data_IF_449758458970
#
_entry.id   IF_449758458970
#
_cell.length_a   1.000
_cell.length_b   1.000
_cell.length_c   1.000
_cell.angle_alpha   90.00
_cell.angle_beta   90.00
_cell.angle_gamma   90.00
#
_symmetry.space_group_name_H-M   'P 1'
#
loop_
_entity.id
_entity.type
_entity.pdbx_description
1 polymer ?
#
# COMPACT_ATOMS: atom_id res chain seq x y z
N UNK A 1 22.71 39.90 -49.55
CA UNK A 1 23.59 40.72 -49.17
C UNK A 1 24.92 40.81 -47.95
N UNK A 2 25.70 39.72 -48.53
CA UNK A 2 26.93 40.49 -48.80
C UNK A 2 28.02 40.35 -47.50
N UNK A 3 29.07 39.51 -47.79
CA UNK A 3 29.83 39.15 -46.69
C UNK A 3 30.87 40.14 -46.18
N UNK A 4 31.68 39.97 -45.64
CA UNK A 4 32.87 41.06 -44.27
C UNK A 4 33.62 41.88 -44.99
N UNK A 5 35.04 42.13 -44.39
CA UNK A 5 35.42 42.16 -43.64
C UNK A 5 36.14 43.31 -43.00
N UNK A 6 36.97 43.95 -41.92
CA UNK A 6 38.88 44.02 -42.41
C UNK A 6 39.65 44.55 -41.03
N UNK A 7 40.39 44.24 -41.08
CA UNK A 7 41.53 44.37 -39.98
C UNK A 7 42.41 45.59 -39.70
N UNK A 8 43.36 45.78 -38.98
CA UNK A 8 44.25 46.11 -39.15
C UNK A 8 44.41 47.11 -38.18
N UNK A 9 45.62 47.21 -36.94
CA UNK A 9 46.38 48.71 -36.28
C UNK A 9 47.30 48.24 -35.47
N UNK A 10 48.96 48.20 -36.42
CA UNK A 10 50.13 48.20 -35.41
C UNK A 10 50.46 49.32 -34.74
N UNK A 11 51.42 49.63 -34.15
CA UNK A 11 52.46 50.42 -33.76
C UNK A 11 52.07 51.16 -32.35
N UNK A 12 52.99 51.41 -31.45
CA UNK A 12 54.57 51.32 -31.78
C UNK A 12 55.07 51.29 -30.16
N UNK A 13 56.62 51.27 -29.89
CA UNK A 13 57.24 51.45 -28.77
C UNK A 13 57.95 53.09 -29.16
N UNK A 14 57.96 53.74 -28.21
CA UNK A 14 58.59 55.23 -28.24
C UNK A 14 59.41 55.25 -26.43
N UNK A 15 60.58 55.11 -26.64
CA UNK A 15 61.43 55.04 -25.77
C UNK A 15 61.79 56.93 -26.23
N UNK A 16 62.48 57.51 -24.71
CA UNK A 16 63.40 58.49 -24.58
C UNK A 16 63.35 59.61 -23.42
N UNK A 17 64.33 59.52 -22.89
CA UNK A 17 64.66 60.60 -21.53
C UNK A 17 65.81 60.37 -20.93
N UNK A 18 67.14 60.26 -21.00
CA UNK A 18 68.17 60.36 -20.29
C UNK A 18 68.58 61.60 -20.21
N UNK A 19 69.56 61.56 -18.88
CA UNK A 19 69.50 62.93 -18.17
C UNK A 19 69.70 62.82 -16.42
N UNK A 20 70.52 62.91 -15.50
CA UNK A 20 72.28 62.68 -15.89
C UNK A 20 73.18 63.30 -14.72
N UNK A 21 73.76 63.10 -13.52
CA UNK A 21 74.49 63.68 -12.92
C UNK A 21 74.44 62.90 -11.29
N UNK A 22 75.06 62.00 -10.50
CA UNK A 22 76.88 62.39 -10.79
C UNK A 22 77.20 62.53 -8.89
N UNK A 23 77.99 61.88 -8.90
CA UNK A 23 79.27 61.74 -8.10
C UNK A 23 78.97 60.89 -6.32
N UNK A 24 79.85 59.60 -6.47
CA UNK A 24 80.78 59.10 -5.74
C UNK A 24 80.95 60.11 -4.24
N UNK A 25 81.05 59.07 -3.50
CA UNK A 25 82.49 58.53 -2.65
C UNK A 25 82.66 57.49 -1.80
N UNK A 26 83.68 56.32 -1.74
CA UNK A 26 83.92 55.52 -0.98
C UNK A 26 84.53 55.64 0.39
N UNK A 27 84.28 54.38 1.10
CA UNK A 27 85.24 53.57 1.96
C UNK A 27 84.59 53.38 3.28
N UNK A 28 85.02 52.72 3.77
CA UNK A 28 85.77 52.01 4.72
C UNK A 28 85.57 49.94 4.72
N UNK A 29 86.44 49.60 4.56
CA UNK A 29 86.84 47.93 4.81
C UNK A 29 86.19 48.00 6.27
N UNK A 30 85.78 46.48 6.74
CA UNK A 30 85.95 45.79 7.79
C UNK A 30 85.31 44.34 7.65
N UNK A 31 86.65 43.34 7.70
CA UNK A 31 86.19 41.61 8.23
C UNK A 31 85.35 40.74 7.48
N UNK A 32 85.72 40.12 6.73
CA UNK A 32 85.46 38.73 6.43
C UNK A 32 85.98 37.35 7.49
N UNK A 33 84.59 37.13 8.24
CA UNK A 33 84.01 35.84 8.11
C UNK A 33 82.84 35.55 8.89
N UNK A 34 81.87 35.75 8.36
CA UNK A 34 80.31 35.01 8.89
C UNK A 34 79.85 34.26 7.79
N UNK A 35 80.07 32.89 8.13
CA UNK A 35 79.49 31.87 6.63
C UNK A 35 78.00 31.99 6.67
N UNK A 36 76.99 32.86 5.59
CA UNK A 36 76.01 32.40 4.86
C UNK A 36 75.50 31.38 5.13
N UNK A 37 75.35 30.60 6.18
CA UNK A 37 73.71 29.90 6.21
C UNK A 37 72.80 31.12 5.19
N UNK A 38 71.92 30.39 4.52
CA UNK A 38 71.13 31.38 3.92
C UNK A 38 70.34 31.37 4.96
N UNK A 39 69.90 31.93 5.81
CA UNK A 39 68.90 32.31 6.73
C UNK A 39 67.68 32.59 5.84
N UNK A 40 66.75 31.20 5.45
CA UNK A 40 65.71 30.96 4.91
C UNK A 40 64.86 31.55 6.41
N UNK A 41 64.91 32.80 6.53
CA UNK A 41 63.93 33.13 7.70
C UNK A 41 62.71 32.38 7.23
N UNK A 42 62.51 31.77 8.90
CA UNK A 42 61.27 30.65 8.93
C UNK A 42 59.97 30.91 8.41
N UNK A 43 59.90 30.61 7.15
CA UNK A 43 58.72 30.26 6.94
C UNK A 43 58.16 28.86 6.92
N UNK A 44 57.36 29.24 8.28
CA UNK A 44 56.45 28.30 9.03
C UNK A 44 56.10 26.87 7.51
N UNK A 45 56.63 25.85 8.30
CA UNK A 45 56.32 24.84 7.20
C UNK A 45 55.10 24.26 6.96
N UNK A 46 54.54 25.35 5.48
CA UNK A 46 53.58 24.72 4.98
C UNK A 46 51.65 24.22 5.74
N UNK A 47 51.44 25.56 6.32
CA UNK A 47 50.04 25.57 6.33
C UNK A 47 49.11 25.20 5.18
N UNK A 48 48.59 23.59 5.49
CA UNK A 48 47.69 22.83 4.31
C UNK A 48 48.14 23.52 2.76
N UNK A 49 48.74 22.44 2.60
CA UNK A 49 48.83 22.67 1.09
C UNK A 49 47.61 21.90 0.23
N UNK A 50 46.23 21.72 0.81
CA UNK A 50 45.39 21.44 0.59
C UNK A 50 44.31 22.66 -0.02
N UNK A 51 43.88 22.31 -1.51
CA UNK A 51 43.37 23.61 -1.89
C UNK A 51 41.43 23.89 -1.25
N UNK A 52 40.91 22.89 -0.62
CA UNK A 52 39.74 22.72 0.36
C UNK A 52 40.40 22.58 1.81
N UNK A 53 40.00 21.71 2.37
CA UNK A 53 40.12 21.59 3.89
C UNK A 53 40.65 19.86 4.49
N UNK A 54 41.66 20.42 5.08
CA UNK A 54 42.00 18.70 5.64
C UNK A 54 40.91 18.32 6.99
N UNK A 55 40.21 17.06 7.23
CA UNK A 55 39.65 16.56 7.67
C UNK A 55 39.85 15.01 7.66
N UNK A 56 39.52 14.37 8.79
CA UNK A 56 39.76 13.15 9.43
C UNK A 56 39.54 12.50 7.94
N UNK A 57 40.35 11.46 7.64
CA UNK A 57 39.71 10.15 6.58
C UNK A 57 38.60 9.36 7.57
N UNK A 58 37.67 9.46 6.07
CA UNK A 58 36.57 8.08 6.12
C UNK A 58 37.36 6.65 6.89
N UNK A 59 35.74 5.94 7.76
CA UNK A 59 36.45 4.76 8.55
C UNK A 59 36.11 4.14 7.20
N UNK A 60 36.50 2.70 7.29
CA UNK A 60 36.22 1.61 5.88
C UNK A 60 34.86 1.14 6.14
N UNK A 61 33.97 1.42 5.10
CA UNK A 61 32.51 1.69 4.57
C UNK A 61 31.42 2.99 4.47
N UNK A 62 33.10 3.81 4.50
CA UNK A 62 32.26 4.67 4.66
C UNK A 62 32.03 5.66 3.33
N UNK A 63 31.56 6.73 3.15
CA UNK A 63 31.69 7.47 1.71
C UNK A 63 33.32 8.37 2.09
N UNK A 64 33.44 9.03 0.79
CA UNK A 64 34.44 10.00 1.58
C UNK A 64 34.02 11.28 1.85
N UNK A 65 34.66 12.11 2.25
CA UNK A 65 34.26 13.24 2.91
C UNK A 65 33.71 14.23 1.59
N UNK A 66 32.47 14.64 1.95
CA UNK A 66 32.15 15.49 0.97
C UNK A 66 31.01 16.88 1.14
N UNK A 67 30.24 17.90 1.03
CA UNK A 67 29.79 18.38 1.20
C UNK A 67 28.30 18.28 1.59
N UNK A 68 27.53 18.65 2.39
CA UNK A 68 26.08 18.27 2.66
C UNK A 68 25.48 19.91 3.09
N UNK A 69 24.64 20.43 2.27
CA UNK A 69 23.07 20.96 2.81
C UNK A 69 21.95 20.59 3.21
N UNK A 70 21.76 21.13 4.09
CA UNK A 70 20.05 20.47 4.87
C UNK A 70 19.23 22.00 5.07
N UNK A 71 18.52 21.69 4.65
CA UNK A 71 16.80 22.94 4.43
C UNK A 71 15.68 22.62 4.29
N UNK A 72 14.98 23.40 3.64
CA UNK A 72 13.45 23.49 3.30
C UNK A 72 13.67 23.10 1.55
N UNK A 73 12.98 21.81 1.50
CA UNK A 73 12.93 21.65 -0.17
C UNK A 73 12.37 22.62 -1.07
N UNK A 74 11.82 23.94 -0.85
CA UNK A 74 11.30 24.63 -1.59
C UNK A 74 12.58 25.75 -1.89
N UNK A 75 13.85 25.67 -1.59
CA UNK A 75 14.51 26.25 -1.03
C UNK A 75 16.00 25.80 -1.20
N UNK A 76 16.57 24.56 -2.25
CA UNK A 76 17.28 24.35 -2.22
C UNK A 76 17.85 24.18 -3.72
N UNK A 77 19.20 24.84 -2.91
CA UNK A 77 20.79 25.69 -3.93
C UNK A 77 21.44 24.72 -4.84
N UNK A 78 22.00 25.10 -5.75
CA UNK A 78 22.82 24.02 -6.88
C UNK A 78 23.96 23.86 -5.99
N UNK A 79 24.51 22.62 -6.34
CA UNK A 79 26.48 22.19 -5.72
C UNK A 79 27.07 23.78 -5.81
N UNK A 80 27.90 23.95 -5.27
CA UNK A 80 28.95 25.01 -5.04
C UNK A 80 29.97 24.08 -5.85
N UNK A 81 30.52 25.25 -6.77
CA UNK A 81 31.89 25.34 -7.50
C UNK A 81 33.03 24.84 -6.83
N UNK A 82 33.04 24.15 -5.88
CA UNK A 82 34.28 23.48 -5.17
C UNK A 82 33.82 21.92 -5.10
N UNK A 83 32.53 21.97 -5.50
CA UNK A 83 31.83 20.31 -5.20
C UNK A 83 30.97 20.19 -6.24
N UNK A 84 31.27 20.49 -7.66
CA UNK A 84 29.95 20.69 -8.49
C UNK A 84 28.87 19.37 -8.72
N UNK A 85 29.61 17.99 -8.34
CA UNK A 85 28.99 17.47 -8.58
C UNK A 85 27.84 16.62 -7.26
N UNK A 86 26.58 16.51 -8.20
CA UNK A 86 25.58 16.24 -6.85
C UNK A 86 25.77 14.76 -6.95
N UNK A 87 25.81 13.86 -5.54
CA UNK A 87 26.20 12.84 -5.26
C UNK A 87 24.82 12.44 -4.09
N UNK A 88 24.29 13.08 -3.31
CA UNK A 88 23.15 12.83 -3.29
C UNK A 88 21.94 13.53 -3.06
N UNK A 89 20.23 13.07 -2.96
CA UNK A 89 19.44 13.50 -2.92
C UNK A 89 18.29 13.02 -1.94
N UNK A 90 18.01 13.46 -0.74
CA UNK A 90 16.96 13.02 0.00
C UNK A 90 16.30 13.75 0.87
N UNK A 91 15.25 13.13 2.13
CA UNK A 91 14.60 14.01 2.38
C UNK A 91 14.17 13.89 4.29
N UNK A 92 14.07 14.68 5.08
CA UNK A 92 13.60 14.41 6.30
C UNK A 92 12.31 14.89 7.04
N UNK A 93 11.91 14.61 7.95
CA UNK A 93 11.04 14.64 8.88
C UNK A 93 9.61 14.62 7.62
N UNK A 94 9.13 13.24 7.49
CA UNK A 94 7.94 13.47 7.13
C UNK A 94 6.59 13.46 7.78
N UNK A 95 5.80 14.30 6.97
CA UNK A 95 4.40 14.22 7.92
C UNK A 95 3.46 13.25 7.04
N UNK A 96 2.80 12.20 7.51
CA UNK A 96 1.89 11.45 6.76
C UNK A 96 0.50 12.13 6.83
N UNK A 97 0.00 12.06 5.30
CA UNK A 97 -0.91 12.77 5.13
C UNK A 97 -2.05 12.38 6.08
N UNK A 98 -3.38 12.46 5.46
CA UNK A 98 -4.74 11.95 6.64
C UNK A 98 -4.93 10.32 6.02
N UNK A 99 -5.33 9.56 7.16
CA UNK A 99 -5.73 7.99 6.80
C UNK A 99 -6.30 7.87 5.68
N UNK A 100 -5.86 6.95 4.55
CA UNK A 100 -6.82 6.58 3.46
C UNK A 100 -8.47 6.27 3.84
N UNK A 101 -9.43 6.53 3.63
CA UNK A 101 -10.45 6.81 3.48
C UNK A 101 -10.81 5.40 2.27
N UNK A 102 -11.58 4.48 2.67
CA UNK A 102 -12.09 3.20 2.49
C UNK A 102 -13.48 3.07 1.89
N UNK A 103 -13.92 2.24 0.50
CA UNK A 103 -15.45 2.57 0.60
C UNK A 103 -16.11 1.76 1.25
N UNK A 104 -16.96 1.64 2.08
CA UNK A 104 -18.27 0.46 2.68
C UNK A 104 -18.29 -0.09 1.99
N UNK A 105 -18.22 -1.66 2.06
CA UNK A 105 -18.81 -2.68 1.47
C UNK A 105 -19.82 -3.28 1.53
N UNK A 106 -20.83 -3.71 0.76
CA UNK A 106 -22.03 -4.26 0.69
C UNK A 106 -22.32 -5.59 -0.10
N UNK A 107 -23.45 -6.57 -0.27
CA UNK A 107 -23.61 -7.23 -0.70
C UNK A 107 -24.84 -7.17 -1.83
N UNK A 108 -24.80 -7.99 -2.90
CA UNK A 108 -26.63 -7.79 -3.29
C UNK A 108 -27.34 -8.50 -2.87
N UNK A 109 -28.28 -9.06 -3.01
CA UNK A 109 -29.31 -9.94 -2.69
C UNK A 109 -29.19 -11.19 -3.02
N UNK A 110 -28.80 -12.28 -2.23
CA UNK A 110 -28.76 -13.83 -3.10
C UNK A 110 -30.17 -14.06 -3.89
N UNK A 111 -29.49 -14.76 -4.92
CA UNK A 111 -30.58 -15.30 -5.37
C UNK A 111 -31.37 -16.97 -4.77
N UNK A 112 -32.24 -16.96 -4.75
CA UNK A 112 -32.62 -18.22 -4.23
C UNK A 112 -33.91 -18.68 -4.93
N UNK A 113 -33.85 -20.18 -4.87
CA UNK A 113 -35.18 -21.00 -5.78
C UNK A 113 -35.75 -22.31 -4.40
N UNK A 114 -36.88 -21.90 -4.05
CA UNK A 114 -37.56 -22.80 -2.93
C UNK A 114 -38.01 -24.11 -3.71
N UNK A 115 -37.08 -25.24 -3.71
CA UNK A 115 -37.47 -26.61 -4.43
C UNK A 115 -38.29 -27.24 -3.75
N UNK A 116 -39.35 -27.89 -4.43
CA UNK A 116 -40.69 -28.77 -3.75
C UNK A 116 -40.39 -29.91 -3.48
N UNK A 117 -41.12 -30.25 -2.45
CA UNK A 117 -40.91 -31.78 -2.02
C UNK A 117 -41.49 -32.69 -2.66
N UNK A 118 -41.07 -33.63 -3.35
CA UNK A 118 -40.82 -34.77 -4.51
C UNK A 118 -41.59 -36.20 -3.73
N UNK A 119 -40.93 -36.09 -1.78
CA UNK A 119 -41.29 -37.35 -1.43
C UNK A 119 -42.60 -36.81 -0.39
N UNK A 120 -43.48 -38.18 -0.83
CA UNK A 120 -44.71 -37.89 -0.71
C UNK A 120 -44.95 -39.30 -0.07
N UNK A 121 -45.41 -39.74 1.43
CA UNK A 121 -46.02 -41.46 2.00
C UNK A 121 -47.31 -40.96 2.37
N UNK A 122 -47.82 -42.06 1.90
CA UNK A 122 -49.22 -42.22 2.79
C UNK A 122 -49.32 -43.44 3.74
N UNK A 123 -49.74 -43.30 5.18
CA UNK A 123 -49.57 -44.30 6.16
C UNK A 123 -51.06 -44.97 6.29
N UNK A 124 -51.00 -46.45 6.84
CA UNK A 124 -52.12 -46.79 7.64
C UNK A 124 -52.42 -46.58 9.01
N UNK A 125 -52.13 -45.40 9.34
CA UNK A 125 -52.19 -44.87 10.99
C UNK A 125 -51.86 -43.60 11.12
N UNK A 126 -52.54 -43.33 12.20
CA UNK A 126 -51.71 -41.42 12.63
C UNK A 126 -51.47 -41.52 13.83
N UNK A 127 -50.22 -40.93 14.12
CA UNK A 127 -49.31 -40.16 13.50
C UNK A 127 -49.10 -41.18 11.82
N UNK A 128 -48.08 -39.94 11.36
CA UNK A 128 -47.22 -40.90 9.92
C UNK A 128 -46.39 -41.60 10.64
N UNK A 129 -46.21 -42.78 10.63
CA UNK A 129 -45.57 -43.57 10.93
C UNK A 129 -43.75 -43.69 11.38
N UNK A 130 -43.40 -44.23 11.92
CA UNK A 130 -41.75 -43.95 12.55
C UNK A 130 -41.24 -44.64 11.79
N UNK A 131 -39.87 -44.96 11.50
CA UNK A 131 -38.85 -45.45 10.48
C UNK A 131 -38.58 -46.95 9.85
N UNK A 132 -39.88 -47.69 10.35
CA UNK A 132 -40.39 -49.20 10.28
C UNK A 132 -41.79 -49.71 9.73
N UNK A 133 -42.55 -48.10 9.67
CA UNK A 133 -43.78 -47.91 9.33
C UNK A 133 -43.91 -48.54 7.89
N UNK A 134 -44.56 -49.16 7.33
CA UNK A 134 -44.57 -49.75 5.68
C UNK A 134 -45.41 -48.27 5.47
N UNK A 135 -44.36 -47.91 4.64
CA UNK A 135 -45.50 -46.53 3.95
C UNK A 135 -46.33 -46.94 2.10
N UNK A 136 -47.32 -46.25 1.67
CA UNK A 136 -47.43 -46.32 0.61
C UNK A 136 -46.83 -45.18 -0.15
N UNK A 137 -45.49 -45.32 -1.35
CA UNK A 137 -45.37 -44.10 -2.03
C UNK A 137 -46.73 -43.62 -2.88
N UNK A 138 -46.54 -42.11 -2.44
CA UNK A 138 -47.29 -41.00 -3.46
C UNK A 138 -46.49 -39.99 -3.77
N UNK A 139 -44.90 -40.59 -4.17
CA UNK A 139 -44.22 -39.23 -4.23
C UNK A 139 -44.58 -39.00 -5.67
N UNK A 140 -43.89 -37.82 -5.80
CA UNK A 140 -43.59 -37.12 -7.20
C UNK A 140 -42.72 -37.67 -7.84
N UNK A 141 -43.03 -37.19 -9.93
CA UNK A 141 -42.07 -37.81 -10.10
C UNK A 141 -40.73 -36.83 -9.92
N UNK A 142 -39.46 -37.69 -10.06
CA UNK A 142 -38.31 -36.67 -10.45
C UNK A 142 -38.09 -35.45 -11.47
N UNK A 143 -37.80 -34.36 -11.01
CA UNK A 143 -38.13 -32.98 -11.33
C UNK A 143 -39.19 -32.44 -11.50
N UNK A 144 -39.82 -32.63 -10.58
CA UNK A 144 -41.19 -32.39 -10.67
C UNK A 144 -41.19 -30.71 -10.06
N UNK A 145 -42.08 -29.50 -10.47
CA UNK A 145 -42.10 -28.29 -10.21
C UNK A 145 -42.96 -28.12 -9.65
N UNK A 146 -44.04 -29.02 -8.95
CA UNK A 146 -45.15 -28.58 -8.11
C UNK A 146 -46.45 -28.29 -8.81
N UNK A 147 -46.39 -28.69 -10.27
CA UNK A 147 -47.89 -28.63 -11.30
C UNK A 147 -48.39 -29.83 -10.98
N UNK A 148 -50.12 -29.74 -11.42
CA UNK A 148 -51.06 -31.13 -10.62
C UNK A 148 -50.16 -32.26 -11.37
N UNK A 149 -50.36 -33.55 -10.42
CA UNK A 149 -49.56 -35.08 -11.27
C UNK A 149 -50.61 -35.71 -10.50
N UNK A 150 -50.97 -37.01 -11.68
CA UNK A 150 -51.69 -38.28 -10.82
C UNK A 150 -50.69 -38.98 -10.49
N UNK A 151 -49.33 -39.04 -10.80
CA UNK A 151 -48.27 -39.90 -11.14
C UNK A 151 -48.05 -40.54 -9.17
N UNK A 152 -47.73 -41.71 -9.22
CA UNK A 152 -48.22 -42.82 -8.11
C UNK A 152 -49.07 -42.47 -7.33
N UNK A 153 -50.62 -42.35 -7.70
CA UNK A 153 -51.87 -42.36 -7.26
C UNK A 153 -52.29 -43.64 -6.80
N UNK A 154 -53.16 -43.39 -5.52
CA UNK A 154 -53.34 -44.73 -4.54
C UNK A 154 -54.67 -44.35 -4.59
N UNK A 155 -55.61 -45.48 -5.09
CA UNK A 155 -57.06 -46.07 -5.55
C UNK A 155 -57.81 -45.99 -4.00
N UNK A 156 -58.67 -45.50 -4.06
CA UNK A 156 -59.88 -45.85 -3.01
C UNK A 156 -60.36 -47.15 -2.42
N UNK A 157 -60.27 -47.29 -1.18
CA UNK A 157 -60.19 -48.81 -0.10
C UNK A 157 -58.88 -49.96 -0.24
N UNK A 158 -57.85 -49.31 -1.10
CA UNK A 158 -56.50 -49.80 -1.10
C UNK A 158 -56.54 -50.51 -0.08
N UNK A 159 -55.59 -51.61 0.30
CA UNK A 159 -55.91 -52.35 1.57
C UNK A 159 -54.20 -52.64 1.75
N UNK A 160 -53.77 -52.21 2.47
CA UNK A 160 -52.20 -52.60 2.75
C UNK A 160 -51.88 -53.34 4.44
N UNK A 161 -51.82 -54.23 4.94
CA UNK A 161 -51.54 -55.08 5.85
C UNK A 161 -53.20 -55.36 6.52
N UNK A 162 -54.24 -55.12 6.03
CA UNK A 162 -55.47 -55.44 6.57
C UNK A 162 -56.11 -54.46 6.74
N UNK A 163 -55.19 -53.31 6.63
CA UNK A 163 -56.16 -52.08 6.89
C UNK A 163 -56.09 -50.89 5.69
N UNK A 164 -56.82 -49.95 5.70
CA UNK A 164 -56.82 -49.03 4.19
C UNK A 164 -55.87 -48.35 4.29
N UNK A 165 -54.80 -48.32 3.15
CA UNK A 165 -53.57 -48.15 2.99
C UNK A 165 -53.21 -46.26 3.10
N UNK A 166 -54.16 -45.44 3.41
CA UNK A 166 -54.41 -44.27 3.35
C UNK A 166 -54.94 -43.57 4.38
N UNK A 167 -54.91 -43.62 5.97
CA UNK A 167 -55.04 -42.75 7.14
C UNK A 167 -54.74 -41.55 7.74
N UNK A 168 -53.33 -41.58 7.18
CA UNK A 168 -52.19 -40.26 6.97
C UNK A 168 -51.80 -40.19 5.86
N UNK A 169 -50.89 -38.97 5.67
CA UNK A 169 -50.53 -38.22 4.72
C UNK A 169 -48.80 -37.09 5.15
N UNK A 170 -47.55 -38.02 5.13
CA UNK A 170 -46.31 -37.35 5.55
C UNK A 170 -46.42 -36.85 3.88
N UNK A 171 -45.08 -35.17 4.12
CA UNK A 171 -44.92 -34.69 2.83
C UNK A 171 -43.41 -33.87 3.73
N UNK A 172 -42.30 -34.22 3.23
CA UNK A 172 -40.93 -33.53 3.31
C UNK A 172 -40.66 -32.61 3.14
N UNK A 173 -40.47 -31.32 4.18
CA UNK A 173 -39.71 -30.37 4.01
C UNK A 173 -39.42 -29.71 2.85
N UNK A 174 -39.92 -28.32 2.26
CA UNK A 174 -39.23 -27.56 1.12
C UNK A 174 -37.91 -27.47 1.32
N UNK A 175 -37.05 -26.89 0.30
CA UNK A 175 -35.50 -26.67 0.71
C UNK A 175 -35.56 -25.69 -0.12
N UNK A 176 -34.84 -24.75 0.44
CA UNK A 176 -34.11 -23.52 -0.09
C UNK A 176 -32.50 -23.34 -0.74
N UNK A 177 -32.88 -22.86 -1.83
CA UNK A 177 -31.29 -22.97 -2.19
C UNK A 177 -30.78 -21.55 -2.75
N UNK A 178 -30.01 -21.24 -2.28
CA UNK A 178 -29.44 -20.02 -2.62
C UNK A 178 -28.10 -19.64 -3.02
N UNK A 179 -27.80 -18.82 -4.09
CA UNK A 179 -26.62 -18.33 -4.78
C UNK A 179 -25.83 -18.23 -4.02
N UNK A 180 -24.96 -17.77 -3.77
CA UNK A 180 -23.90 -16.62 -3.10
C UNK A 180 -24.31 -15.01 -3.38
N UNK A 181 -24.07 -14.32 -2.61
CA UNK A 181 -24.18 -12.88 -2.95
C UNK A 181 -22.57 -11.90 -3.69
N UNK A 182 -23.12 -11.23 -4.56
CA UNK A 182 -22.03 -10.73 -5.52
C UNK A 182 -21.71 -9.30 -4.38
N UNK A 183 -19.97 -9.16 -4.60
CA UNK A 183 -19.81 -8.09 -3.34
C UNK A 183 -19.93 -6.66 -4.05
N UNK A 184 -20.21 -5.79 -3.93
CA UNK A 184 -20.31 -4.07 -4.25
C UNK A 184 -19.94 -3.42 -3.48
N UNK A 185 -18.87 -1.68 -3.81
CA UNK A 185 -18.97 -0.83 -3.01
C UNK A 185 -20.20 0.19 -2.39
N UNK A 186 -20.65 0.01 -1.42
CA UNK A 186 -21.73 1.02 -1.22
C UNK A 186 -21.59 2.40 -1.07
N UNK A 187 -22.05 2.79 -2.21
CA UNK A 187 -21.83 4.85 -2.36
C UNK A 187 -19.97 4.91 -2.81
N UNK A 188 -20.08 5.73 -3.79
CA UNK A 188 -19.05 6.46 -3.49
C UNK A 188 -18.67 7.11 -3.06
N UNK A 189 -17.29 7.25 -2.43
CA UNK A 189 -16.96 8.83 -1.36
C UNK A 189 -17.29 9.17 -1.89
N UNK A 190 -17.84 10.73 -1.14
CA UNK A 190 -18.54 11.72 -1.47
C UNK A 190 -17.81 12.59 -1.62
N UNK A 191 -16.23 12.68 -2.11
CA UNK A 191 -15.16 13.86 -2.51
C UNK A 191 -14.06 12.69 -3.12
N UNK A 192 -14.92 12.16 -4.59
CA UNK A 192 -13.42 11.11 -5.50
C UNK A 192 -12.30 11.96 -6.15
N UNK A 193 -12.45 13.75 -5.79
CA UNK A 193 -11.40 14.74 -6.75
C UNK A 193 -10.52 15.28 -5.48
N UNK A 194 -10.50 15.09 -4.17
CA UNK A 194 -9.81 15.15 -3.46
C UNK A 194 -8.29 14.55 -3.25
N UNK A 195 -7.39 14.86 -4.13
CA UNK A 195 -6.38 13.85 -3.77
C UNK A 195 -5.61 13.69 -2.55
N UNK A 196 -5.77 12.36 -2.16
CA UNK A 196 -5.28 12.05 -1.10
C UNK A 196 -3.82 12.83 -0.87
N UNK A 197 -3.63 14.16 -0.22
CA UNK A 197 -2.14 14.59 -0.13
C UNK A 197 -1.35 13.39 -0.20
N UNK A 198 -0.23 13.76 -1.12
CA UNK A 198 0.88 13.26 -0.96
C UNK A 198 1.45 13.71 0.66
N UNK A 199 2.00 12.99 1.64
CA UNK A 199 2.59 13.01 2.82
C UNK A 199 4.00 14.45 2.21
N UNK A 200 4.11 15.01 3.08
CA UNK A 200 5.09 15.98 2.99
C UNK A 200 6.11 15.89 3.85
N UNK A 201 8.00 16.27 3.05
CA UNK A 201 8.90 16.10 3.87
C UNK A 201 9.04 17.73 4.34
N UNK A 202 9.51 17.89 5.79
CA UNK A 202 10.10 19.28 6.33
C UNK A 202 11.44 19.25 5.43
N UNK A 203 12.38 18.86 5.49
CA UNK A 203 13.72 18.90 5.25
C UNK A 203 13.92 17.93 4.01
N UNK A 204 15.01 18.88 2.97
CA UNK A 204 15.42 18.35 1.91
C UNK A 204 16.88 18.22 2.62
N UNK A 205 17.92 17.36 1.86
CA UNK A 205 19.08 17.33 1.90
C UNK A 205 19.90 17.31 0.86
N UNK A 206 20.71 17.91 0.27
CA UNK A 206 21.92 17.62 -0.92
C UNK A 206 23.30 17.65 -0.80
N UNK A 207 23.79 16.29 -1.12
CA UNK A 207 25.14 15.85 -1.13
C UNK A 207 26.01 16.40 -2.35
N UNK A 208 27.04 17.20 -2.30
CA UNK A 208 27.47 17.39 -3.21
C UNK A 208 29.20 17.06 -3.03
N UNK A 209 29.69 16.58 -4.03
CA UNK A 209 30.95 15.79 -4.01
C UNK A 209 31.91 16.44 -5.04
N UNK A 210 33.08 16.24 -4.92
CA UNK A 210 34.28 16.87 -5.78
C UNK A 210 36.17 16.56 -5.52
N UNK A 211 36.67 17.24 -5.91
CA UNK A 211 38.04 16.83 -5.98
C UNK A 211 38.49 18.24 -5.42
N UNK A 212 39.51 17.55 -4.39
CA UNK A 212 40.49 18.83 -3.81
C UNK A 212 41.95 18.63 -3.61
N UNK A 213 42.93 18.89 -4.04
CA UNK A 213 43.94 18.89 -4.52
C UNK A 213 45.29 19.82 -4.00
N UNK A 214 46.44 19.98 -3.86
CA UNK A 214 47.36 18.53 -2.92
C UNK A 214 47.00 17.91 -1.82
N UNK A 215 46.96 16.76 -1.42
CA UNK A 215 47.10 15.90 -0.31
C UNK A 215 47.60 16.79 0.95
N UNK A 216 46.79 16.34 1.71
CA UNK A 216 46.92 17.07 3.36
C UNK A 216 48.30 16.50 4.00
N UNK A 217 48.97 16.92 4.47
CA UNK A 217 50.47 16.84 4.98
C UNK A 217 50.46 15.38 6.00
N UNK A 218 49.21 15.38 6.84
CA UNK A 218 48.83 14.04 7.99
C UNK A 218 48.42 13.48 6.85
N UNK A 219 49.02 11.78 6.69
CA UNK A 219 48.47 10.81 6.56
C UNK A 219 47.05 10.55 7.01
N UNK A 220 46.94 11.24 7.79
CA UNK A 220 45.35 10.46 8.96
C UNK A 220 44.22 11.22 8.45
N UNK A 221 44.12 12.70 7.31
CA UNK A 221 43.55 13.63 6.79
C UNK A 221 43.34 13.29 5.63
N UNK A 222 42.10 14.08 4.68
CA UNK A 222 42.12 13.66 3.38
C UNK A 222 41.66 15.28 2.78
N UNK A 223 42.10 15.47 1.71
CA UNK A 223 42.09 16.87 1.41
C UNK A 223 40.51 16.51 0.72
N UNK A 224 39.92 17.54 1.24
CA UNK A 224 38.22 17.27 0.81
C UNK A 224 37.96 18.92 0.51
N UNK A 225 36.74 19.09 -0.80
CA UNK A 225 36.21 20.41 -0.68
C UNK A 225 35.85 21.33 0.71
N UNK A 226 36.30 22.55 0.64
CA UNK A 226 35.71 23.63 1.65
C UNK A 226 34.47 23.69 1.46
N UNK A 227 33.40 24.26 2.26
CA UNK A 227 32.24 24.75 2.62
C UNK A 227 32.48 26.32 1.91
N UNK A 228 31.39 26.96 1.34
CA UNK A 228 31.74 28.14 1.09
C UNK A 228 31.70 28.79 2.09
N UNK A 229 32.07 30.21 2.19
CA UNK A 229 32.83 31.45 2.91
C UNK A 229 31.85 32.28 3.25
N UNK A 230 31.21 33.14 3.90
CA UNK A 230 29.70 34.22 3.92
C UNK A 230 28.66 33.81 4.21
N UNK A 231 27.90 34.70 3.86
CA UNK A 231 26.42 33.87 4.18
C UNK A 231 25.85 32.43 3.90
N UNK A 232 26.54 31.73 3.05
CA UNK A 232 26.68 30.21 2.85
C UNK A 232 27.19 29.59 4.21
N UNK A 233 27.88 30.03 5.13
CA UNK A 233 28.20 29.42 5.89
C UNK A 233 27.41 29.04 6.98
N UNK A 234 27.16 27.67 8.27
CA UNK A 234 26.31 27.17 8.76
C UNK A 234 25.24 28.49 9.68
N UNK A 235 24.18 28.75 9.71
CA UNK A 235 23.39 27.24 9.53
C UNK A 235 22.54 27.21 8.16
N UNK A 236 22.69 27.62 7.15
CA UNK A 236 22.13 27.58 6.05
C UNK A 236 23.01 27.38 5.05
N UNK A 237 24.50 26.40 5.45
CA UNK A 237 25.43 26.58 4.64
C UNK A 237 25.80 24.91 4.45
N UNK A 238 26.89 24.33 3.99
CA UNK A 238 27.34 23.22 3.39
C UNK A 238 28.11 22.63 4.82
N UNK A 239 27.90 21.69 5.16
CA UNK A 239 28.04 20.49 5.87
C UNK A 239 29.48 19.89 5.41
N UNK A 240 30.79 19.82 6.04
CA UNK A 240 31.37 18.25 5.99
C UNK A 240 31.00 17.40 6.58
N UNK A 241 30.54 16.00 5.58
CA UNK A 241 30.08 14.75 6.39
C UNK A 241 30.33 14.05 5.25
N UNK A 242 30.34 12.46 5.95
CA UNK A 242 30.56 11.23 4.93
C UNK A 242 29.23 10.76 5.17
N UNK A 243 28.85 9.81 3.96
CA UNK A 243 27.51 9.10 4.71
C UNK A 243 27.70 7.50 4.29
N UNK A 244 26.69 6.84 4.29
CA UNK A 244 26.48 5.58 4.28
C UNK A 244 25.26 4.98 4.16
N UNK A 245 24.99 4.04 3.39
CA UNK A 245 23.65 3.56 3.25
C UNK A 245 22.49 2.28 4.09
N UNK A 246 21.84 3.06 4.80
CA UNK A 246 21.08 2.54 5.74
C UNK A 246 21.39 3.60 7.05
N UNK A 247 20.51 3.08 8.70
CA UNK A 247 20.72 3.84 9.84
C UNK A 247 21.89 3.62 10.25
N UNK A 248 22.66 4.24 10.43
CA UNK A 248 24.13 3.63 11.14
C UNK A 248 24.39 4.57 12.02
N UNK A 249 25.81 4.24 13.11
CA UNK A 249 25.86 5.18 14.88
C UNK A 249 27.32 6.34 13.78
N UNK A 250 27.26 7.09 14.17
CA UNK A 250 28.37 7.65 13.70
C UNK A 250 29.66 7.57 13.98
N UNK A 251 31.00 7.70 13.82
CA UNK A 251 31.90 7.17 14.14
C UNK A 251 32.47 8.85 15.10
N UNK A 252 33.26 8.73 15.78
CA UNK A 252 33.67 9.42 16.62
C UNK A 252 34.42 10.65 16.15
N UNK A 253 35.46 10.64 15.13
CA UNK A 253 35.69 11.51 14.39
C UNK A 253 34.40 12.44 13.43
N UNK A 254 32.85 12.23 13.09
CA UNK A 254 31.89 12.78 12.69
C UNK A 254 30.55 12.92 13.56
N UNK A 255 30.99 13.18 14.50
CA UNK A 255 29.69 12.92 15.82
C UNK A 255 28.24 13.61 15.72
N UNK A 256 28.56 13.89 14.44
CA UNK A 256 26.65 15.04 14.11
C UNK A 256 25.85 14.26 12.81
N UNK A 257 25.24 13.48 14.01
CA UNK A 257 23.99 12.56 12.92
C UNK A 257 22.91 13.02 12.23
N UNK A 258 22.45 12.89 10.77
CA UNK A 258 21.82 12.97 9.88
C UNK A 258 21.47 11.83 9.03
N UNK A 259 19.93 11.80 9.37
CA UNK A 259 19.29 10.84 8.26
C UNK A 259 18.36 10.97 7.45
N UNK A 260 18.13 10.72 6.07
CA UNK A 260 17.45 11.28 5.04
C UNK A 260 16.94 10.11 4.35
N UNK A 261 15.95 9.92 3.76
CA UNK A 261 15.07 8.70 2.70
C UNK A 261 15.37 9.69 1.33
N UNK A 262 15.16 8.54 0.52
CA UNK A 262 15.07 8.89 -1.03
C UNK A 262 13.51 9.47 -0.82
N UNK A 263 13.18 8.62 -0.60
CA UNK A 263 11.47 9.18 -0.50
C UNK A 263 10.45 8.30 0.31
N UNK A 264 9.34 7.90 -0.23
CA UNK A 264 8.04 7.33 0.41
C UNK A 264 7.75 6.16 -0.18
N UNK A 265 7.70 5.16 0.13
CA UNK A 265 6.36 4.31 -0.46
C UNK A 265 5.18 3.63 0.05
N UNK A 266 4.59 4.41 -0.77
CA UNK A 266 2.85 3.89 -0.59
C UNK A 266 1.81 3.09 -0.81
N UNK A 267 1.98 2.19 0.31
CA UNK A 267 1.39 0.83 -0.44
C UNK A 267 -0.24 0.60 0.38
N UNK A 268 -0.52 2.00 0.22
CA UNK A 268 -2.08 2.20 0.92
C UNK A 268 -2.96 1.61 0.13
N UNK A 269 -3.60 1.15 0.44
CA UNK A 269 -4.99 0.54 -0.08
C UNK A 269 -6.27 -0.05 0.44
N UNK A 270 -7.15 -0.82 -0.41
CA UNK A 270 -8.26 -1.08 0.56
C UNK A 270 -8.30 -2.58 0.57
N UNK A 271 -8.56 -3.18 1.37
CA UNK A 271 -9.22 -4.58 1.33
C UNK A 271 -10.54 -4.55 0.12
N UNK A 272 -10.11 -5.91 -0.55
CA UNK A 272 -11.24 -5.72 -1.44
C UNK A 272 -12.72 -6.20 -0.75
N UNK A 273 -13.80 -5.77 -1.61
CA UNK A 273 -15.21 -6.50 -0.61
C UNK A 273 -15.16 -7.49 -1.03
N UNK A 274 -16.25 -8.21 -0.18
CA UNK A 274 -16.35 -9.68 0.00
C UNK A 274 -17.88 -10.28 0.66
N UNK A 275 -18.26 -10.76 0.30
CA UNK A 275 -19.93 -11.21 1.02
C UNK A 275 -19.80 -12.47 1.59
N UNK A 276 -19.76 -13.26 2.98
CA UNK A 276 -20.59 -14.29 3.37
C UNK A 276 -21.26 -15.02 2.42
N UNK A 277 -21.62 -16.48 2.87
CA UNK A 277 -22.65 -16.96 2.44
C UNK A 277 -23.81 -16.58 3.24
N UNK A 278 -24.62 -16.91 2.46
CA UNK A 278 -26.44 -16.39 2.45
C UNK A 278 -26.59 -17.34 3.30
N UNK A 279 -27.05 -16.57 5.14
CA UNK A 279 -27.96 -17.08 6.02
C UNK A 279 -29.23 -16.46 6.08
N UNK A 280 -30.18 -17.26 7.07
CA UNK A 280 -31.68 -17.10 6.97
C UNK A 280 -32.92 -17.13 6.00
N UNK A 281 -32.17 -17.92 4.75
CA UNK A 281 -33.10 -18.39 3.82
C UNK A 281 -34.08 -19.34 4.37
N UNK A 282 -34.82 -18.81 4.14
CA UNK A 282 -36.80 -19.21 4.38
C UNK A 282 -37.44 -19.39 3.12
N UNK A 283 -38.25 -20.53 2.91
CA UNK A 283 -39.51 -21.02 1.56
C UNK A 283 -40.72 -21.66 2.55
N UNK A 284 -41.74 -21.29 2.03
CA UNK A 284 -43.09 -21.76 2.27
C UNK A 284 -44.15 -22.62 1.54
N UNK A 285 -44.46 -23.62 1.36
CA UNK A 285 -45.02 -24.11 -0.05
C UNK A 285 -46.46 -24.37 0.48
N UNK A 286 -47.88 -24.33 0.09
CA UNK A 286 -48.82 -25.22 -0.17
C UNK A 286 -48.67 -26.34 -0.77
N UNK A 287 -48.36 -27.67 0.04
CA UNK A 287 -48.59 -28.89 -0.61
C UNK A 287 -50.43 -29.13 -0.39
N UNK A 288 -50.75 -29.80 -1.50
CA UNK A 288 -52.06 -30.43 -1.50
C UNK A 288 -52.07 -31.57 -2.33
N UNK A 289 -53.08 -32.70 -1.82
CA UNK A 289 -53.71 -33.93 -2.20
C UNK A 289 -55.34 -33.85 -2.82
N UNK A 290 -55.57 -34.62 -3.73
CA UNK A 290 -56.52 -34.66 -4.15
C UNK A 290 -57.13 -36.10 -4.61
N UNK A 291 -58.22 -36.11 -4.40
CA UNK A 291 -59.41 -37.84 -4.80
C UNK A 291 -59.20 -37.65 -6.25
N UNK A 292 -59.08 -37.05 -7.15
CA UNK A 292 -59.25 -37.29 -8.37
C UNK A 292 -57.88 -36.83 -9.00
N UNK A 293 -58.22 -37.00 -10.73
CA UNK A 293 -56.45 -37.10 -11.56
C UNK A 293 -56.38 -35.69 -11.37
N UNK A 294 -57.28 -34.39 -11.46
CA UNK A 294 -57.41 -33.18 -12.28
C UNK A 294 -56.86 -31.98 -11.11
N UNK A 295 -56.69 -32.50 -9.62
CA UNK A 295 -56.40 -31.46 -8.86
C UNK A 295 -57.88 -30.81 -8.51
N UNK A 296 -59.26 -31.29 -8.33
CA UNK A 296 -60.07 -30.59 -8.45
C UNK A 296 -60.88 -30.86 -6.80
N UNK A 297 -61.00 -31.95 -6.43
CA UNK A 297 -61.64 -32.43 -5.29
C UNK A 297 -60.20 -32.45 -3.95
N UNK A 298 -60.23 -31.51 -3.53
CA UNK A 298 -58.78 -31.48 -2.49
C UNK A 298 -59.33 -32.69 -1.04
N UNK A 299 -58.34 -33.43 -0.75
CA UNK A 299 -58.30 -34.70 0.19
C UNK A 299 -57.85 -33.26 1.45
N UNK A 300 -56.52 -33.07 1.29
CA UNK A 300 -55.63 -32.54 2.16
C UNK A 300 -54.68 -31.05 1.87
N UNK A 301 -54.76 -30.48 2.67
CA UNK A 301 -53.68 -29.01 2.12
C UNK A 301 -53.01 -28.69 3.82
N UNK A 302 -51.92 -28.45 3.37
CA UNK A 302 -50.86 -28.34 4.47
C UNK A 302 -49.52 -27.28 4.02
N UNK A 303 -49.59 -26.16 4.71
CA UNK A 303 -48.41 -25.33 4.86
C UNK A 303 -47.21 -25.61 5.26
N UNK A 304 -46.28 -25.72 4.26
CA UNK A 304 -44.79 -26.64 4.94
C UNK A 304 -43.87 -25.29 5.15
N UNK A 305 -42.77 -25.57 6.19
CA UNK A 305 -41.54 -24.70 5.47
C UNK A 305 -40.41 -25.48 5.76
N UNK A 306 -39.17 -24.54 5.32
CA UNK A 306 -38.12 -25.31 5.05
C UNK A 306 -37.24 -26.62 5.83
N UNK A 307 -37.90 -26.04 7.56
CA UNK A 307 -37.20 -27.12 8.41
C UNK A 307 -38.32 -28.26 8.48
N UNK A 308 -39.37 -28.30 8.23
CA UNK A 308 -40.50 -28.91 9.36
C UNK A 308 -41.48 -29.85 8.05
N UNK A 309 -40.72 -31.32 8.06
CA UNK A 309 -41.71 -31.97 7.32
C UNK A 309 -42.90 -31.97 8.05
N UNK A 310 -44.19 -32.45 6.70
CA UNK A 310 -45.81 -32.11 7.17
C UNK A 310 -46.32 -33.70 7.15
N UNK A 311 -46.97 -33.74 8.25
CA UNK A 311 -48.05 -34.86 8.39
C UNK A 311 -49.48 -35.09 8.61
N UNK A 312 -49.79 -34.75 8.04
CA UNK A 312 -51.84 -34.91 8.31
C UNK A 312 -52.73 -36.08 8.16
N UNK A 313 -54.15 -36.01 8.79
CA UNK A 313 -54.76 -36.76 8.91
C UNK A 313 -55.07 -36.99 7.46
N UNK A 314 -55.85 -37.90 7.30
CA UNK A 314 -56.40 -38.04 5.81
C UNK A 314 -58.09 -39.27 5.88
N UNK A 315 -59.14 -39.03 5.74
CA UNK A 315 -60.29 -39.39 6.03
C UNK A 315 -59.65 -41.37 5.57
N UNK A 316 -59.88 -42.44 6.53
CA UNK A 316 -59.62 -43.91 6.26
C UNK A 316 -60.04 -44.56 4.99
N UNK A 317 -59.23 -44.54 3.97
CA UNK A 317 -59.77 -45.13 2.75
C UNK A 317 -60.06 -44.46 1.36
N UNK A 318 -59.88 -42.82 1.87
CA UNK A 318 -60.20 -42.07 0.64
C UNK A 318 -58.82 -42.27 -0.47
N UNK A 319 -59.20 -42.09 -1.48
CA UNK A 319 -58.01 -41.82 -2.64
C UNK A 319 -58.00 -40.75 -2.32
N UNK A 320 -56.34 -41.27 -3.27
CA UNK A 320 -55.18 -39.99 -3.45
C UNK A 320 -54.70 -40.07 -4.69
N UNK A 321 -55.67 -39.00 -5.61
CA UNK A 321 -55.75 -39.31 -6.89
C UNK A 321 -54.73 -38.26 -7.61
N UNK A 322 -54.20 -36.79 -7.33
CA UNK A 322 -53.30 -36.29 -7.61
C UNK A 322 -53.03 -35.11 -6.61
N UNK A 323 -51.53 -34.61 -6.71
CA UNK A 323 -51.17 -33.64 -5.87
C UNK A 323 -50.56 -32.11 -6.63
N UNK A 324 -50.47 -31.42 -6.05
CA UNK A 324 -49.95 -30.25 -6.36
C UNK A 324 -49.28 -29.51 -5.32
N UNK A 325 -47.96 -28.70 -5.63
CA UNK A 325 -46.99 -27.93 -4.58
C UNK A 325 -47.30 -26.17 -5.37
N UNK A 326 -48.04 -25.72 -4.21
CA UNK A 326 -47.55 -24.11 -4.58
C UNK A 326 -46.63 -23.65 -4.27
N UNK A 327 -45.50 -22.46 -4.38
CA UNK A 327 -44.53 -21.90 -3.31
C UNK A 327 -45.17 -20.45 -2.58
N UNK A 328 -45.92 -20.45 -1.25
CA UNK A 328 -46.29 -19.24 -0.94
C UNK A 328 -45.78 -18.14 -0.46
N UNK A 329 -44.32 -18.30 -0.17
CA UNK A 329 -43.13 -17.39 -0.13
C UNK A 329 -41.62 -18.15 0.41
N UNK A 330 -41.01 -16.92 -0.10
CA UNK A 330 -39.10 -17.54 -0.18
C UNK A 330 -38.75 -16.04 0.14
N UNK A 331 -37.79 -16.12 1.01
CA UNK A 331 -36.56 -15.17 1.31
C UNK A 331 -35.64 -15.58 1.12
N UNK A 332 -35.22 -15.21 0.36
CA UNK A 332 -33.62 -15.32 -0.21
C UNK A 332 -32.36 -15.65 1.28
N UNK A 333 -32.36 -15.21 2.36
CA UNK A 333 -31.73 -14.35 3.05
C UNK A 333 -30.95 -13.58 3.13
N UNK A 334 -29.64 -12.68 3.44
CA UNK A 334 -28.96 -11.99 3.51
C UNK A 334 -27.46 -12.32 3.79
N UNK A 335 -26.40 -11.82 3.16
CA UNK A 335 -25.12 -11.85 2.83
C UNK A 335 -24.61 -10.70 3.94
N UNK A 336 -24.02 -11.33 4.59
CA UNK A 336 -22.85 -10.04 5.65
C UNK A 336 -21.65 -9.49 4.71
N UNK A 337 -21.58 -8.30 4.65
CA UNK A 337 -20.19 -8.15 3.41
C UNK A 337 -18.97 -7.50 4.58
N UNK A 338 -18.21 -8.00 3.82
CA UNK A 338 -16.76 -7.60 4.84
C UNK A 338 -15.49 -6.92 3.79
N UNK A 339 -14.18 -6.77 4.41
CA UNK A 339 -13.47 -5.61 3.07
C UNK A 339 -13.79 -3.96 3.27
N UNK A 340 -13.13 -3.31 2.93
CA UNK A 340 -13.01 -2.01 2.77
C UNK A 340 -12.52 -1.20 4.16
N UNK A 341 -11.70 -2.67 4.68
CA UNK A 341 -10.75 -1.50 5.84
C UNK A 341 -9.41 -0.99 4.69
N UNK A 342 -8.96 -0.47 5.20
CA UNK A 342 -7.33 0.08 4.68
C UNK A 342 -6.42 -0.82 5.07
N UNK A 343 -5.92 -0.85 4.00
CA UNK A 343 -4.32 -1.83 4.17
C UNK A 343 -3.14 -1.51 3.50
N UNK A 344 -2.28 -2.08 3.96
CA UNK A 344 -0.74 -1.78 3.62
C UNK A 344 -0.18 -0.73 4.46
N UNK A 345 0.63 -0.10 3.94
CA UNK A 345 1.76 1.27 5.02
C UNK A 345 1.98 1.90 4.23
N UNK A 346 2.34 3.35 4.45
CA UNK A 346 3.29 4.41 4.21
C UNK A 346 4.41 4.61 5.01
N UNK A 347 5.69 4.69 4.37
CA UNK A 347 7.02 4.69 4.79
C UNK A 347 8.09 5.30 4.21
N UNK A 348 8.64 6.20 4.58
CA UNK A 348 10.39 6.44 4.15
C UNK A 348 11.08 5.33 3.76
N UNK A 349 11.61 5.45 2.62
CA UNK A 349 12.48 4.03 1.89
C UNK A 349 14.08 4.70 1.87
N UNK A 350 15.16 3.55 1.63
CA UNK A 350 16.13 3.74 1.55
C UNK A 350 16.77 4.98 2.25
N UNK A 351 16.80 4.54 3.27
CA UNK A 351 17.37 5.54 4.49
C UNK A 351 18.89 5.78 4.46
N UNK A 352 19.48 6.66 4.23
CA UNK A 352 20.99 6.80 4.21
C UNK A 352 21.46 8.07 5.68
N UNK A 353 22.70 7.51 6.16
CA UNK A 353 23.12 8.43 7.14
C UNK A 353 24.09 9.34 7.04
N UNK A 354 23.92 10.18 7.27
CA UNK A 354 24.88 11.32 7.07
C UNK A 354 25.92 11.66 8.69
N UNK A 355 27.08 11.76 8.47
CA UNK A 355 28.01 12.12 10.00
C UNK A 355 28.60 13.00 9.45
N UNK A 356 28.41 14.49 10.17
CA UNK A 356 29.54 15.45 9.99
C UNK A 356 30.23 15.82 11.02
N UNK A 357 31.46 16.52 10.23
CA UNK A 357 32.20 16.86 11.38
C UNK A 357 32.13 18.27 11.71
N UNK A 358 32.54 18.41 13.38
CA UNK A 358 32.51 19.53 13.57
C UNK A 358 33.33 20.66 13.51
N UNK A 359 32.98 21.40 12.59
CA UNK A 359 34.23 22.44 12.41
C UNK A 359 34.21 23.59 13.84
N UNK A 360 35.13 23.91 14.78
CA UNK A 360 34.98 24.35 15.49
C UNK A 360 35.62 25.95 15.24
N UNK A 361 35.00 26.63 14.49
CA UNK A 361 34.75 28.51 15.03
C UNK A 361 33.54 28.46 14.05
N UNK A 362 32.50 29.18 14.56
CA UNK A 362 31.85 30.48 15.08
C UNK A 362 32.01 31.08 15.98
N UNK A 363 33.14 32.02 16.30
CA UNK A 363 33.56 32.87 17.48
C UNK A 363 31.80 33.55 17.80
N UNK A 364 31.37 33.36 19.37
CA UNK A 364 30.35 34.35 19.82
C UNK A 364 30.78 35.64 19.39
#
# INVERSE_FOLDING_TARGET
>A
MLEPPDAGGDGGCGGGGSGGGGGDDCAAEDDTDVSITPDLGGLDPTSDLCAGQCVPKEPFGWSEPGLLWIGSPDNVPSCPATAPIVGYEGYADFAPPAPRQCPVCACDPPEARCEVPVEWNAYASFPCGGPEAPATSFAAPEGWDGSCTSVNAVEAGRTCDGAPCVQSLAIQAPRVVSAGCAPRVAGAPENPDEPATAGSFAIAALGCTGNASPPCADPGMTCTPSPPIGDAAPPEGFLTCIHHEGEHECPATYPDRHVFYAGVEDTRGCAPCGCTDPAGATCSVLASAFSDAACSELVAGQVLTADAPGCGTIASGMALGSKSVSVISLDPGRCEPFGGEPVGNLAPIAAATFCCHRTSAVPA
#
